data_IF_258782634899
#
_entry.id   IF_258782634899
#
_cell.length_a   1.000
_cell.length_b   1.000
_cell.length_c   1.000
_cell.angle_alpha   90.00
_cell.angle_beta   90.00
_cell.angle_gamma   90.00
#
_symmetry.space_group_name_H-M   'P 1'
#
loop_
_entity.id
_entity.type
_entity.pdbx_description
1 polymer ?
#
# COMPACT_ATOMS: atom_id res chain seq x y z
N UNK A 1 -35.66 -28.35 -25.31
CA UNK A 1 -35.08 -28.32 -24.17
C UNK A 1 -33.96 -26.89 -23.86
N UNK A 2 -34.40 -25.77 -23.21
CA UNK A 2 -33.69 -25.14 -23.26
C UNK A 2 -33.23 -25.42 -21.45
N UNK A 3 -31.88 -24.91 -21.54
CA UNK A 3 -31.41 -24.47 -20.27
C UNK A 3 -30.99 -23.10 -20.20
N UNK A 4 -31.81 -22.47 -19.36
CA UNK A 4 -31.51 -20.80 -18.89
C UNK A 4 -30.32 -21.19 -17.88
N UNK A 5 -29.76 -20.11 -17.95
CA UNK A 5 -28.79 -19.70 -17.17
C UNK A 5 -28.97 -18.83 -16.42
N UNK A 6 -28.61 -19.06 -14.74
CA UNK A 6 -28.89 -18.19 -14.17
C UNK A 6 -28.03 -16.82 -13.48
N UNK A 7 -28.53 -15.89 -13.91
CA UNK A 7 -28.72 -14.34 -14.02
C UNK A 7 -27.42 -13.97 -13.06
N UNK A 8 -26.52 -13.19 -12.49
CA UNK A 8 -25.66 -12.77 -11.69
C UNK A 8 -25.71 -11.20 -10.85
N UNK A 9 -26.66 -11.29 -10.30
CA UNK A 9 -27.71 -10.51 -9.57
C UNK A 9 -27.01 -10.59 -8.13
N UNK A 10 -26.55 -11.77 -7.49
CA UNK A 10 -25.82 -11.54 -5.92
C UNK A 10 -24.61 -10.97 -5.62
N UNK A 11 -23.99 -10.62 -6.72
CA UNK A 11 -22.59 -10.06 -6.40
C UNK A 11 -23.09 -8.04 -5.96
N UNK A 12 -23.99 -7.48 -6.28
CA UNK A 12 -23.79 -6.39 -5.93
C UNK A 12 -24.50 -6.34 -4.82
N UNK A 13 -25.08 -6.79 -4.01
CA UNK A 13 -26.04 -6.57 -2.61
C UNK A 13 -24.94 -6.99 -1.83
N UNK A 14 -24.05 -7.85 -1.56
CA UNK A 14 -23.50 -8.08 -0.63
C UNK A 14 -21.95 -7.26 -0.06
N UNK A 15 -21.83 -6.29 -1.02
CA UNK A 15 -20.76 -4.92 -1.40
C UNK A 15 -21.21 -4.10 -0.33
N UNK A 16 -22.48 -3.97 -0.44
CA UNK A 16 -23.08 -2.81 0.49
C UNK A 16 -23.73 -2.52 2.01
N UNK A 17 -23.49 -3.88 2.33
CA UNK A 17 -23.24 -4.23 3.95
C UNK A 17 -22.20 -4.11 4.74
N UNK A 18 -20.80 -3.96 3.78
CA UNK A 18 -19.79 -3.65 4.52
C UNK A 18 -19.26 -2.62 4.89
N UNK A 19 -19.79 -1.50 4.27
CA UNK A 19 -19.74 -0.23 4.71
C UNK A 19 -20.41 0.83 6.03
N UNK A 20 -20.71 -0.30 6.76
CA UNK A 20 -21.67 -0.01 8.46
C UNK A 20 -20.61 0.12 9.23
N UNK A 21 -19.81 -1.04 9.17
CA UNK A 21 -19.06 -1.73 10.67
C UNK A 21 -17.83 -0.70 10.80
N UNK A 22 -17.31 0.16 10.14
CA UNK A 22 -16.13 1.12 10.29
C UNK A 22 -16.08 2.01 11.28
N UNK A 23 -16.72 2.50 12.49
CA UNK A 23 -16.78 3.64 12.74
C UNK A 23 -16.27 3.41 14.50
N UNK A 24 -15.89 2.20 14.73
CA UNK A 24 -15.27 1.89 15.97
C UNK A 24 -14.18 0.87 16.20
N UNK A 25 -12.94 1.51 15.82
CA UNK A 25 -11.83 0.17 15.86
C UNK A 25 -11.27 -0.45 15.35
N UNK A 26 -11.47 0.32 13.73
CA UNK A 26 -11.04 -0.49 12.47
C UNK A 26 -10.22 -0.08 11.79
N UNK A 27 -9.19 -0.69 10.80
CA UNK A 27 -7.91 -0.05 9.91
C UNK A 27 -8.52 1.16 9.19
N UNK A 28 -7.79 2.18 9.09
CA UNK A 28 -7.85 3.32 8.16
C UNK A 28 -8.29 2.46 6.94
N UNK A 29 -7.68 2.38 6.69
CA UNK A 29 -7.69 1.39 4.55
C UNK A 29 -9.02 0.94 4.46
N UNK A 30 -9.86 0.33 5.71
CA UNK A 30 -10.76 -0.58 5.77
C UNK A 30 -12.34 0.38 4.82
N UNK A 31 -11.74 1.68 4.71
CA UNK A 31 -12.47 2.83 3.88
C UNK A 31 -12.28 2.73 2.43
N UNK A 32 -11.44 2.22 2.17
CA UNK A 32 -10.77 2.22 0.57
C UNK A 32 -10.76 0.62 -0.15
N UNK A 33 -10.47 -0.24 0.70
CA UNK A 33 -10.28 -1.67 0.46
C UNK A 33 -11.31 -2.73 1.10
N UNK A 34 -11.55 -3.97 0.63
CA UNK A 34 -12.63 -4.94 0.90
C UNK A 34 -10.78 -5.93 1.58
N UNK A 35 -10.95 -5.33 2.83
CA UNK A 35 -9.43 -6.34 3.79
C UNK A 35 -9.73 -7.68 4.14
N UNK A 36 -10.50 -8.36 3.99
CA UNK A 36 -11.13 -9.84 4.89
C UNK A 36 -10.01 -10.32 4.56
N UNK A 37 -9.22 -10.63 3.08
CA UNK A 37 -8.44 -11.62 3.43
C UNK A 37 -7.00 -11.50 4.69
N UNK A 38 -7.22 -10.06 4.87
CA UNK A 38 -6.27 -9.99 5.59
C UNK A 38 -6.40 -10.17 7.20
N UNK A 39 -7.74 -10.67 7.47
CA UNK A 39 -8.25 -10.94 8.52
C UNK A 39 -7.20 -12.51 9.60
N UNK A 40 -6.91 -12.89 9.01
CA UNK A 40 -5.57 -13.98 9.58
C UNK A 40 -4.66 -13.58 10.26
N UNK A 41 -4.23 -12.06 9.64
CA UNK A 41 -3.32 -11.43 10.51
C UNK A 41 -3.36 -10.30 11.14
N UNK A 42 -4.66 -9.91 11.13
CA UNK A 42 -5.05 -8.67 11.79
C UNK A 42 -4.32 -8.64 13.15
N UNK A 43 -4.45 -9.46 14.27
CA UNK A 43 -3.73 -9.63 15.17
C UNK A 43 -2.41 -9.31 15.64
N UNK A 44 -1.87 -9.81 14.45
CA UNK A 44 -0.29 -8.92 14.46
C UNK A 44 0.43 -7.94 13.78
N UNK A 45 -0.95 -7.26 13.25
CA UNK A 45 -0.67 -5.91 12.20
C UNK A 45 -1.19 -5.06 12.96
N UNK A 46 -0.02 -3.82 12.83
CA UNK A 46 -0.49 -2.36 12.90
C UNK A 46 -0.38 -1.56 11.57
N UNK A 47 -1.40 -0.99 11.71
CA UNK A 47 -1.36 0.29 10.12
C UNK A 47 -1.01 1.38 10.45
N UNK A 48 0.09 1.83 9.43
CA UNK A 48 0.83 3.26 9.63
C UNK A 48 -0.09 4.27 8.12
N UNK A 49 -0.66 5.26 8.59
CA UNK A 49 -0.97 6.06 8.05
C UNK A 49 -0.18 7.58 8.30
N UNK A 50 -0.68 8.40 7.08
CA UNK A 50 -0.47 9.78 7.56
C UNK A 50 1.34 10.48 7.86
N UNK A 51 2.08 9.70 7.10
CA UNK A 51 3.41 9.93 7.22
C UNK A 51 3.71 11.51 6.76
N UNK A 52 3.81 12.32 7.54
CA UNK A 52 4.34 13.44 6.58
C UNK A 52 5.46 14.31 7.23
N UNK A 53 7.00 14.19 6.25
CA UNK A 53 8.03 15.12 6.54
C UNK A 53 7.92 16.69 6.26
N UNK A 54 8.59 17.31 6.92
CA UNK A 54 8.29 18.27 6.54
C UNK A 54 9.63 19.04 5.09
N UNK A 55 8.89 19.49 4.23
CA UNK A 55 9.79 19.73 2.92
C UNK A 55 11.63 20.64 3.31
N UNK A 56 11.59 20.93 4.23
CA UNK A 56 13.22 21.29 4.75
C UNK A 56 13.81 20.16 5.40
N UNK A 57 13.36 19.30 6.39
CA UNK A 57 13.46 17.90 7.01
C UNK A 57 13.87 16.71 5.93
N UNK A 58 13.14 16.62 4.36
CA UNK A 58 12.81 15.69 3.65
C UNK A 58 14.53 14.90 3.27
N UNK A 59 15.39 14.87 4.03
CA UNK A 59 16.93 14.62 3.57
C UNK A 59 16.56 12.40 4.03
N UNK A 60 17.14 12.19 3.61
CA UNK A 60 17.59 10.71 3.54
C UNK A 60 17.53 10.20 5.31
N UNK A 61 18.09 10.88 5.85
CA UNK A 61 18.16 10.68 7.41
C UNK A 61 17.22 10.79 8.23
N UNK A 62 15.89 11.82 8.00
CA UNK A 62 14.84 11.95 8.68
C UNK A 62 14.52 10.46 7.83
N UNK A 63 13.92 10.10 7.18
CA UNK A 63 13.66 8.84 6.56
C UNK A 63 13.63 7.86 7.07
N UNK A 64 15.16 7.93 7.34
CA UNK A 64 15.59 6.49 7.78
C UNK A 64 15.82 6.15 9.43
N UNK A 65 15.47 7.58 10.30
CA UNK A 65 15.06 7.40 11.79
C UNK A 65 13.90 6.84 11.92
N UNK A 66 12.47 7.76 10.84
CA UNK A 66 11.80 7.26 10.91
C UNK A 66 11.30 5.73 10.73
N UNK A 67 11.91 4.87 9.64
CA UNK A 67 11.71 3.74 9.63
C UNK A 67 12.21 2.99 10.71
N UNK A 68 13.71 3.69 11.66
CA UNK A 68 14.28 2.54 12.74
C UNK A 68 13.24 2.90 14.13
N UNK A 69 12.86 3.65 14.12
CA UNK A 69 11.61 3.98 15.38
C UNK A 69 10.17 3.12 14.97
N UNK A 70 9.80 2.43 13.80
CA UNK A 70 9.07 1.84 13.49
C UNK A 70 9.22 0.35 13.21
N UNK A 71 10.47 -0.03 13.20
CA UNK A 71 10.92 -1.34 13.38
C UNK A 71 11.20 -1.31 14.72
N UNK A 72 11.76 -0.77 15.35
CA UNK A 72 11.56 -0.97 16.93
C UNK A 72 10.45 -0.61 17.69
N UNK A 73 9.37 -0.08 17.19
CA UNK A 73 7.55 -0.05 17.86
C UNK A 73 7.27 -1.13 17.19
N UNK A 74 7.37 -2.02 16.42
CA UNK A 74 6.88 -3.59 15.94
C UNK A 74 7.82 -4.30 16.55
N UNK A 75 8.93 -4.34 16.79
CA UNK A 75 9.39 -5.49 17.88
C UNK A 75 9.49 -5.26 19.31
N UNK A 76 8.89 -4.27 19.51
CA UNK A 76 9.17 -3.62 21.04
C UNK A 76 7.30 -4.67 21.52
N UNK A 77 6.47 -4.08 20.75
CA UNK A 77 4.91 -4.92 20.64
C UNK A 77 4.86 -5.65 20.22
N UNK A 78 5.81 -6.53 19.55
CA UNK A 78 5.71 -8.26 19.07
C UNK A 78 4.82 -8.07 17.95
N UNK A 79 4.36 -7.14 17.10
CA UNK A 79 4.04 -6.77 15.47
C UNK A 79 4.70 -7.26 14.57
N UNK A 80 4.17 -8.21 13.91
CA UNK A 80 4.78 -8.82 12.53
C UNK A 80 4.59 -8.36 11.82
N UNK A 81 3.35 -7.54 11.57
CA UNK A 81 3.30 -7.05 9.99
C UNK A 81 2.70 -5.38 10.67
N UNK A 82 3.35 -4.78 9.79
CA UNK A 82 2.96 -3.27 9.13
C UNK A 82 2.21 -3.20 7.73
N UNK A 83 0.78 -2.60 7.94
CA UNK A 83 0.36 -2.15 6.63
C UNK A 83 0.43 -0.42 6.81
N UNK A 84 0.15 0.26 5.21
CA UNK A 84 -0.31 1.46 5.10
C UNK A 84 -0.39 1.54 3.54
N UNK A 85 -1.03 2.07 3.28
CA UNK A 85 -1.27 2.80 1.96
C UNK A 85 0.48 3.71 1.18
N UNK A 86 0.35 3.64 -0.17
CA UNK A 86 1.12 4.75 -0.44
C UNK A 86 0.42 5.09 -1.82
N UNK A 87 0.14 6.48 -1.63
CA UNK A 87 -0.39 7.25 -2.44
C UNK A 87 0.78 7.51 -4.08
N UNK A 88 0.07 7.21 -4.83
CA UNK A 88 0.76 7.70 -6.48
C UNK A 88 -0.34 8.91 -6.92
N UNK A 89 0.38 9.99 -7.60
CA UNK A 89 -0.55 11.03 -8.52
C UNK A 89 -0.94 10.39 -9.78
N UNK A 90 -1.74 10.63 -10.11
CA UNK A 90 -2.40 10.29 -10.96
C UNK A 90 -1.72 11.05 -12.32
N UNK A 91 -1.41 12.56 -12.27
CA UNK A 91 -0.63 13.54 -12.72
C UNK A 91 0.74 12.93 -13.28
N UNK A 92 1.75 12.88 -13.93
CA UNK A 92 2.62 12.23 -14.22
C UNK A 92 3.52 13.11 -15.68
N UNK A 93 4.55 13.10 -15.76
CA UNK A 93 5.31 13.86 -16.78
C UNK A 93 5.07 13.45 -18.37
N UNK A 94 4.83 12.03 -17.78
CA UNK A 94 4.17 10.93 -19.62
C UNK A 94 2.24 10.76 -19.52
N UNK A 95 1.92 11.12 -19.01
CA UNK A 95 0.68 11.43 -19.23
C UNK A 95 -0.09 10.97 -18.09
N UNK A 96 -1.55 10.80 -17.79
CA UNK A 96 -2.13 11.05 -16.66
C UNK A 96 -2.42 9.55 -16.85
N UNK A 97 -2.04 8.74 -15.41
CA UNK A 97 -2.01 7.57 -15.07
C UNK A 97 -1.16 6.48 -15.90
N UNK A 98 -0.63 7.15 -16.82
CA UNK A 98 0.30 5.86 -17.75
C UNK A 98 1.44 5.79 -16.13
N UNK A 99 2.03 6.41 -15.08
CA UNK A 99 3.30 6.16 -13.98
C UNK A 99 2.46 4.94 -13.17
N UNK A 100 0.98 5.57 -13.40
CA UNK A 100 0.66 4.59 -11.91
C UNK A 100 0.64 2.98 -12.85
N UNK A 101 0.11 3.25 -13.60
CA UNK A 101 -0.26 1.84 -14.55
C UNK A 101 0.78 1.04 -14.37
N UNK A 102 2.06 1.70 -14.71
CA UNK A 102 3.19 1.24 -15.08
C UNK A 102 4.04 0.58 -13.09
N UNK A 103 3.62 1.40 -12.03
CA UNK A 103 3.58 0.81 -10.91
C UNK A 103 2.95 -0.33 -10.80
N UNK A 104 1.87 -0.30 -10.86
CA UNK A 104 0.69 -1.61 -10.64
C UNK A 104 1.12 -2.78 -11.08
N UNK A 105 1.55 -2.88 -12.62
CA UNK A 105 2.21 -3.70 -13.47
C UNK A 105 3.83 -4.19 -12.70
N UNK A 106 4.32 -3.31 -12.51
CA UNK A 106 5.82 -3.67 -11.60
C UNK A 106 5.56 -4.57 -10.28
N UNK A 107 4.13 -3.57 -9.57
CA UNK A 107 3.90 -4.55 -8.31
C UNK A 107 3.76 -6.00 -8.37
N UNK A 108 2.55 -6.04 -9.42
CA UNK A 108 1.86 -7.04 -9.71
C UNK A 108 2.76 -8.24 -10.15
N UNK A 109 3.43 -7.84 -10.93
CA UNK A 109 4.73 -9.23 -11.69
C UNK A 109 6.02 -9.35 -10.59
N UNK A 110 6.35 -8.34 -9.48
CA UNK A 110 7.23 -8.66 -8.62
C UNK A 110 7.35 -8.59 -7.77
N UNK A 111 6.47 -7.75 -7.29
CA UNK A 111 6.23 -7.66 -5.68
C UNK A 111 4.99 -7.55 -4.88
N UNK A 112 4.02 -8.68 -5.45
CA UNK A 112 2.74 -9.19 -5.09
C UNK A 112 2.88 -9.97 -3.82
N UNK A 113 1.75 -9.32 -2.99
CA UNK A 113 1.51 -9.99 -1.50
C UNK A 113 0.88 -11.55 -1.52
N UNK A 114 1.02 -11.97 -0.63
CA UNK A 114 0.58 -13.25 -0.90
C UNK A 114 -1.43 -13.06 -0.68
N UNK A 115 -1.46 -11.82 -0.22
CA UNK A 115 -2.93 -11.13 0.43
C UNK A 115 -3.21 -10.83 -1.16
N UNK A 116 -4.60 -10.51 -1.39
CA UNK A 116 -5.25 -9.64 -2.64
C UNK A 116 -6.11 -8.81 -1.83
N UNK A 117 -6.09 -7.77 -2.06
CA UNK A 117 -7.55 -6.79 -1.70
C UNK A 117 -8.02 -6.08 -2.43
N UNK A 118 -9.20 -5.72 -2.69
CA UNK A 118 -10.10 -4.84 -3.49
C UNK A 118 -10.39 -4.00 -3.13
N UNK A 119 -10.09 -2.61 -4.21
CA UNK A 119 -10.51 -1.36 -3.96
C UNK A 119 -11.84 -1.34 -4.33
N UNK A 120 -12.68 -0.05 -3.40
CA UNK A 120 -14.15 -0.15 -3.10
C UNK A 120 -14.43 0.54 -4.58
N UNK A 121 -13.41 1.60 -5.11
CA UNK A 121 -13.29 2.50 -6.19
C UNK A 121 -11.45 2.27 -7.05
N UNK A 122 -12.14 1.63 -8.26
CA UNK A 122 -11.11 1.35 -9.11
C UNK A 122 -10.80 2.40 -9.50
N UNK A 123 -9.22 2.77 -10.07
CA UNK A 123 -8.78 3.48 -10.72
C UNK A 123 -9.37 4.03 -12.40
N UNK A 124 -9.71 4.66 -12.47
CA UNK A 124 -10.44 5.27 -13.99
C UNK A 124 -9.35 6.49 -14.56
N UNK A 125 -9.41 6.53 -15.49
CA UNK A 125 -8.45 7.80 -16.46
C UNK A 125 -9.63 8.06 -17.86
N UNK A 126 -10.25 9.13 -17.20
CA UNK A 126 -11.21 9.43 -18.85
C UNK A 126 -11.68 8.75 -19.52
N UNK A 127 -12.35 7.49 -18.10
CA UNK A 127 -13.67 6.48 -18.43
C UNK A 127 -12.78 5.22 -18.80
N UNK A 128 -11.67 5.11 -19.04
CA UNK A 128 -10.19 4.24 -19.31
C UNK A 128 -10.11 3.11 -18.08
N UNK A 129 -9.74 2.14 -18.28
CA UNK A 129 -9.43 1.27 -17.01
C UNK A 129 -7.75 1.30 -17.09
N UNK A 130 -6.99 1.15 -16.01
CA UNK A 130 -5.44 1.08 -15.71
C UNK A 130 -5.08 0.41 -17.07
N UNK A 131 -5.66 -0.80 -17.33
CA UNK A 131 -5.42 -1.88 -18.23
C UNK A 131 -5.43 -1.41 -20.01
N UNK A 132 -6.23 -0.34 -20.41
CA UNK A 132 -6.64 0.01 -21.49
C UNK A 132 -5.84 1.54 -21.68
N UNK A 133 -4.87 1.85 -20.56
CA UNK A 133 -3.86 2.69 -20.90
C UNK A 133 -2.63 2.17 -21.59
N UNK A 134 -2.04 3.38 -22.15
CA UNK A 134 -0.87 2.88 -22.91
C UNK A 134 0.20 2.88 -21.15
N UNK A 135 1.29 1.27 -21.74
CA UNK A 135 2.06 1.56 -20.41
C UNK A 135 3.24 2.25 -20.67
N UNK A 136 3.92 2.84 -19.69
CA UNK A 136 5.26 3.42 -19.87
C UNK A 136 6.15 3.24 -20.72
N UNK A 137 7.13 3.47 -21.31
CA UNK A 137 8.15 2.84 -22.07
C UNK A 137 9.10 1.81 -20.70
N UNK A 138 9.28 2.76 -19.34
CA UNK A 138 9.94 1.77 -18.22
C UNK A 138 9.46 1.89 -17.02
N UNK A 139 9.12 0.89 -16.86
CA UNK A 139 8.34 0.39 -14.95
C UNK A 139 9.42 1.27 -14.24
N UNK A 140 8.87 2.17 -13.11
CA UNK A 140 9.99 2.53 -11.84
C UNK A 140 9.28 3.10 -10.35
N UNK A 141 9.53 1.90 -9.69
CA UNK A 141 8.69 2.20 -8.31
C UNK A 141 9.20 3.61 -7.74
N UNK A 142 8.64 4.38 -7.28
CA UNK A 142 8.70 5.72 -6.57
C UNK A 142 9.83 5.71 -5.18
N UNK A 143 10.30 6.27 -4.91
CA UNK A 143 11.51 6.09 -4.07
C UNK A 143 10.74 6.00 -2.67
N UNK A 144 9.60 5.64 -2.32
CA UNK A 144 8.76 5.74 -1.17
C UNK A 144 8.63 4.68 -0.94
N UNK A 145 8.01 3.53 -2.06
CA UNK A 145 7.72 2.20 -2.50
C UNK A 145 9.01 1.72 -2.66
N UNK A 146 9.90 1.96 -3.15
CA UNK A 146 10.86 1.42 -3.51
C UNK A 146 11.59 0.65 -2.11
N UNK A 147 11.65 1.88 -0.58
CA UNK A 147 12.27 1.65 -0.14
C UNK A 147 11.22 0.62 0.62
N UNK A 148 10.08 0.71 0.89
CA UNK A 148 8.94 -0.19 1.55
C UNK A 148 9.47 -1.86 0.58
N UNK A 149 9.41 -1.51 -0.33
CA UNK A 149 9.43 -3.02 -0.79
C UNK A 149 10.96 -3.85 -0.72
N UNK A 150 11.93 -2.77 -0.15
CA UNK A 150 13.40 -3.64 0.19
C UNK A 150 13.04 -3.64 1.40
N UNK A 151 12.64 -3.03 2.40
CA UNK A 151 12.31 -3.76 3.82
C UNK A 151 11.46 -5.21 3.57
N UNK A 152 11.14 -5.27 2.70
CA UNK A 152 9.93 -6.70 2.09
C UNK A 152 8.59 -6.42 2.54
N UNK A 153 8.03 -5.19 2.03
CA UNK A 153 6.48 -4.90 2.07
C UNK A 153 6.49 -5.58 0.48
N UNK A 154 5.31 -5.86 0.36
CA UNK A 154 4.52 -6.18 -0.94
C UNK A 154 3.24 -5.54 -1.00
N UNK A 155 2.85 -5.35 -2.17
CA UNK A 155 1.56 -4.59 -2.63
C UNK A 155 0.14 -5.79 -2.82
N UNK A 156 -0.74 -5.41 -2.24
CA UNK A 156 -2.04 -6.40 -2.35
C UNK A 156 -2.69 -6.43 -3.01
N UNK A 157 -2.86 -5.89 -4.37
CA UNK A 157 -3.83 -5.83 -6.09
C UNK A 157 -3.73 -4.42 -5.77
N UNK A 158 -4.70 -4.33 -6.33
CA UNK A 158 -5.24 -2.70 -7.48
C UNK A 158 -5.22 -2.13 -6.61
N UNK A 159 -4.66 -0.72 -7.24
CA UNK A 159 -5.04 0.46 -6.53
C UNK A 159 -6.55 0.89 -6.05
N UNK A 160 -6.41 1.63 -5.06
CA UNK A 160 -7.68 2.10 -4.85
C UNK A 160 -7.75 3.60 -5.35
N UNK A 161 -8.72 4.64 -5.89
CA UNK A 161 -8.73 6.07 -6.52
C UNK A 161 -9.12 7.00 -5.44
N UNK A 162 -8.28 7.44 -4.75
CA UNK A 162 -8.68 8.84 -3.52
C UNK A 162 -8.76 9.83 -4.55
N UNK A 163 -10.22 10.39 -4.58
CA UNK A 163 -10.34 11.75 -5.25
C UNK A 163 -10.36 12.79 -4.78
N UNK A 164 -10.35 12.91 -3.27
CA UNK A 164 -9.89 14.10 -2.55
C UNK A 164 -8.01 15.00 -3.46
N UNK A 165 -7.48 13.80 -3.71
CA UNK A 165 -5.94 13.82 -3.15
C UNK A 165 -6.03 13.70 -5.24
N UNK A 166 -6.41 13.21 -5.74
CA UNK A 166 -6.15 12.40 -7.25
C UNK A 166 -5.32 11.73 -7.20
N UNK A 167 -5.05 10.75 -6.61
CA UNK A 167 -4.05 9.69 -6.26
C UNK A 167 -4.85 8.30 -6.20
N UNK A 168 -3.93 7.68 -6.73
CA UNK A 168 -4.02 5.60 -6.74
C UNK A 168 -3.13 5.32 -5.83
N UNK A 169 -3.97 4.53 -4.57
CA UNK A 169 -3.18 4.12 -3.30
C UNK A 169 -3.29 3.06 -3.36
N UNK A 170 -1.88 2.52 -3.15
CA UNK A 170 -1.57 0.83 -2.94
C UNK A 170 -1.48 0.59 -1.58
N UNK A 171 -2.54 -0.54 -1.53
CA UNK A 171 -2.03 -0.74 -0.05
C UNK A 171 -1.19 -2.00 0.07
N UNK A 172 0.07 -2.00 0.73
CA UNK A 172 1.09 -2.94 0.83
C UNK A 172 1.17 -2.90 2.54
N UNK A 173 1.53 -4.42 2.41
CA UNK A 173 1.89 -4.77 3.75
C UNK A 173 3.44 -5.38 3.78
N UNK A 174 4.16 -4.92 4.79
CA UNK A 174 5.29 -5.66 5.48
C UNK A 174 5.37 -6.30 6.27
N UNK A 175 5.82 -7.85 5.92
CA UNK A 175 6.72 -8.77 7.03
C UNK A 175 8.07 -8.53 7.58
N UNK A 176 7.99 -8.21 9.00
CA UNK A 176 9.40 -8.06 9.06
C UNK A 176 10.41 -9.24 9.26
N UNK A 177 9.93 -10.25 9.41
CA UNK A 177 10.53 -11.27 9.35
C UNK A 177 11.39 -11.80 7.53
N UNK A 178 10.75 -11.22 6.55
CA UNK A 178 10.85 -11.47 5.40
C UNK A 178 11.56 -10.13 4.26
N UNK A 179 12.08 -9.61 5.09
CA UNK A 179 12.31 -8.49 3.87
C UNK A 179 14.32 -8.65 4.56
N UNK A 180 14.28 -7.58 3.82
CA UNK A 180 16.37 -7.14 3.75
C UNK A 180 16.97 -6.77 5.50
N UNK A 181 17.37 -8.20 5.79
CA UNK A 181 17.62 -7.46 7.78
C UNK A 181 19.05 -6.91 7.45
N UNK A 182 19.65 -7.29 6.37
CA UNK A 182 21.04 -5.95 6.78
C UNK A 182 20.47 -4.81 6.10
N UNK A 183 19.43 -4.57 5.60
CA UNK A 183 19.19 -3.07 5.54
C UNK A 183 18.26 -2.69 6.84
N UNK A 184 17.32 -3.71 7.23
CA UNK A 184 16.68 -3.20 8.87
C UNK A 184 17.76 -2.87 9.53
N UNK A 185 19.15 -3.67 9.67
CA UNK A 185 19.73 -3.26 10.57
C UNK A 185 20.40 -2.19 10.22
N UNK A 186 20.71 -1.85 9.37
CA UNK A 186 21.60 -0.38 8.81
C UNK A 186 20.93 0.37 9.60
N UNK A 187 19.42 0.61 9.06
CA UNK A 187 18.77 1.50 10.19
C UNK A 187 18.83 2.53 10.97
N UNK A 188 18.43 1.19 11.77
CA UNK A 188 18.32 1.05 13.46
C UNK A 188 19.69 1.37 13.91
N UNK A 189 20.88 0.60 13.37
CA UNK A 189 22.39 1.27 13.32
C UNK A 189 22.49 2.78 13.31
N UNK A 190 22.14 3.56 12.43
CA UNK A 190 22.12 4.82 12.28
C UNK A 190 21.27 5.79 13.03
N UNK A 191 19.92 5.03 14.18
CA UNK A 191 19.19 5.64 14.75
C UNK A 191 20.28 6.12 16.19
N UNK A 192 21.39 4.89 16.89
CA UNK A 192 21.61 4.37 17.89
C UNK A 192 23.00 5.63 17.57
N UNK A 193 23.79 5.90 16.25
CA UNK A 193 24.41 6.80 16.06
C UNK A 193 24.13 8.30 16.15
N UNK A 194 23.11 8.51 16.15
CA UNK A 194 22.24 9.92 16.18
C UNK A 194 22.03 10.55 17.40
N UNK A 195 21.36 8.97 18.41
CA UNK A 195 21.67 9.52 19.79
C UNK A 195 22.36 9.59 20.35
N UNK A 196 23.63 8.91 20.28
CA UNK A 196 24.94 9.41 20.96
C UNK A 196 25.19 10.79 20.39
N UNK A 197 25.34 11.71 19.76
CA UNK A 197 25.82 13.37 19.17
C UNK A 197 24.99 13.88 20.17
N UNK A 198 24.15 13.45 21.36
CA UNK A 198 23.71 14.84 22.01
C UNK A 198 24.15 14.26 23.42
#
# INVERSE_FOLDING_TARGET
>A
TGRTRPSSSASSANRARSRSASRTGGWYSAGEFDLDELGGIRGETVEMGRAVVDAEHRSGSVTAMLWAAILNYLEENSYRYLMGCVSVPLESEIGRGRELRGIRDLARDKHRAPWQVYPYREVEVDGLRLDDLEPPATNRLPALLRGYVRLGARVCGEPAFDEVFDVGDFLTVLDRYNGDQRYADRLRGAMVRLGRSE
#
